data_IF_284687247983
#
_entry.id   IF_284687247983
#
_cell.length_a   1.000
_cell.length_b   1.000
_cell.length_c   1.000
_cell.angle_alpha   90.00
_cell.angle_beta   90.00
_cell.angle_gamma   90.00
#
_symmetry.space_group_name_H-M   'P 1'
#
loop_
_entity.id
_entity.type
_entity.pdbx_description
1 polymer ?
#
# COMPACT_ATOMS: atom_id res chain seq x y z
N UNK A 1 -1.75 -9.11 16.85
CA UNK A 1 -1.29 -8.05 15.83
C UNK A 1 0.60 -8.93 15.62
N UNK A 2 0.49 -9.18 14.31
CA UNK A 2 2.02 -9.38 13.65
C UNK A 2 2.20 -7.44 13.50
N UNK A 3 3.69 -8.04 13.98
CA UNK A 3 4.83 -6.76 13.84
C UNK A 3 4.13 -5.97 12.08
N UNK A 4 4.32 -6.84 11.23
CA UNK A 4 3.96 -6.80 9.77
C UNK A 4 2.48 -5.97 9.53
N UNK A 5 1.51 -6.25 9.97
CA UNK A 5 0.36 -5.90 10.28
C UNK A 5 0.23 -4.68 10.29
N UNK A 6 0.85 -4.18 11.85
CA UNK A 6 1.08 -2.95 12.17
C UNK A 6 2.06 -1.79 11.00
N UNK A 7 2.72 -2.46 10.68
CA UNK A 7 4.18 -1.84 9.42
C UNK A 7 3.28 -1.94 8.33
N UNK A 8 2.04 -2.68 8.03
CA UNK A 8 1.48 -2.25 6.70
C UNK A 8 0.29 -1.29 6.93
N UNK A 9 -0.20 -1.49 8.45
CA UNK A 9 -1.43 -0.39 8.40
C UNK A 9 -0.76 1.10 8.56
N UNK A 10 0.07 0.85 9.10
CA UNK A 10 1.49 2.59 9.25
C UNK A 10 1.76 3.05 7.74
N UNK A 11 2.29 2.10 7.72
CA UNK A 11 2.50 2.47 6.07
C UNK A 11 1.41 3.11 5.12
N UNK A 12 0.30 2.40 5.23
CA UNK A 12 -1.05 2.63 4.50
C UNK A 12 -1.84 3.92 5.06
N UNK A 13 -1.40 4.45 6.13
CA UNK A 13 -1.54 5.84 7.14
C UNK A 13 -0.83 6.61 6.80
N UNK A 14 0.79 6.75 6.77
CA UNK A 14 1.61 7.59 6.54
C UNK A 14 1.75 8.16 4.79
N UNK A 15 1.31 6.78 4.18
CA UNK A 15 1.68 7.45 3.12
C UNK A 15 1.19 8.30 1.69
N UNK A 16 0.06 8.80 2.39
CA UNK A 16 -0.94 9.61 1.88
C UNK A 16 -0.68 10.77 2.17
N UNK A 17 -0.61 11.14 3.41
CA UNK A 17 -0.20 12.36 3.91
C UNK A 17 1.32 13.01 3.41
N UNK A 18 2.24 12.21 3.71
CA UNK A 18 3.70 11.88 2.63
C UNK A 18 3.62 12.27 1.35
N UNK A 19 2.33 11.79 0.75
CA UNK A 19 2.38 12.58 -0.85
C UNK A 19 1.97 13.70 -1.05
N UNK A 20 0.68 14.10 -0.24
CA UNK A 20 0.18 15.21 -0.75
C UNK A 20 0.64 16.33 0.15
N UNK A 21 1.95 16.51 0.54
CA UNK A 21 2.64 17.47 0.73
C UNK A 21 2.42 18.09 2.20
N UNK A 22 1.38 17.38 3.25
CA UNK A 22 1.13 18.26 4.70
C UNK A 22 2.76 17.69 5.34
N UNK A 23 4.20 17.25 4.97
CA UNK A 23 5.50 17.34 5.23
C UNK A 23 5.94 18.57 4.63
N UNK A 24 6.33 19.58 5.25
CA UNK A 24 6.86 20.54 4.97
C UNK A 24 8.17 20.75 3.86
N UNK A 25 8.63 19.03 4.30
CA UNK A 25 9.84 18.85 2.94
C UNK A 25 8.75 17.38 2.42
N UNK A 26 9.12 17.60 1.25
CA UNK A 26 8.52 15.53 0.58
C UNK A 26 10.12 15.00 0.77
N UNK A 27 10.09 14.21 1.77
CA UNK A 27 11.58 13.24 2.34
C UNK A 27 11.41 12.43 1.19
N UNK A 28 10.24 12.10 0.55
CA UNK A 28 10.25 10.46 0.52
C UNK A 28 9.01 10.69 -1.07
N UNK A 29 9.41 10.89 -1.85
CA UNK A 29 8.89 10.48 -3.33
C UNK A 29 7.95 9.02 -3.02
N UNK A 30 7.12 9.04 -4.28
CA UNK A 30 6.64 7.90 -5.18
C UNK A 30 7.41 6.57 -5.06
N UNK A 31 8.92 7.29 -5.60
CA UNK A 31 9.71 5.94 -5.75
C UNK A 31 10.06 5.59 -4.60
N UNK A 32 10.30 5.91 -3.57
CA UNK A 32 10.99 5.37 -2.18
C UNK A 32 9.82 4.73 -1.42
N UNK A 33 8.08 4.92 -1.87
CA UNK A 33 7.50 3.94 -1.39
C UNK A 33 6.73 2.66 -1.94
N UNK A 34 6.99 2.73 -3.24
CA UNK A 34 7.19 1.79 -3.98
C UNK A 34 8.54 0.83 -3.69
N UNK A 35 9.59 0.91 -3.77
CA UNK A 35 10.51 0.56 -2.91
C UNK A 35 10.03 -0.35 -2.14
N UNK A 36 9.84 0.41 -0.55
CA UNK A 36 9.37 -0.29 0.31
C UNK A 36 8.34 -1.17 0.59
N UNK A 37 7.71 -0.74 -0.37
CA UNK A 37 6.44 -1.72 -0.84
C UNK A 37 6.79 -3.19 -0.87
N UNK A 38 7.53 -3.38 -1.99
CA UNK A 38 8.01 -4.42 -3.30
C UNK A 38 9.15 -4.85 -1.89
N UNK A 39 9.90 -4.42 -0.96
CA UNK A 39 10.81 -5.14 0.06
C UNK A 39 9.72 -5.77 1.11
N UNK A 40 8.83 -5.23 1.91
CA UNK A 40 7.54 -5.68 1.98
C UNK A 40 6.92 -7.02 2.05
N UNK A 41 6.85 -6.97 0.19
CA UNK A 41 6.71 -8.04 -0.66
C UNK A 41 7.59 -9.19 -0.56
N UNK A 42 8.97 -8.95 -0.76
CA UNK A 42 9.41 -9.67 -0.66
C UNK A 42 10.28 -10.74 1.24
N UNK A 43 9.68 -10.48 1.94
CA UNK A 43 8.98 -10.99 3.11
C UNK A 43 8.27 -12.13 3.26
N UNK A 44 9.14 -13.20 3.48
CA UNK A 44 8.61 -14.73 3.38
C UNK A 44 7.41 -15.06 4.30
N UNK A 45 6.91 -14.02 4.72
CA UNK A 45 6.05 -14.20 6.18
C UNK A 45 4.51 -13.42 5.92
N UNK A 46 4.45 -12.88 4.33
CA UNK A 46 2.95 -12.28 4.21
C UNK A 46 2.45 -13.41 4.04
N UNK A 47 0.69 -12.84 4.85
CA UNK A 47 -0.72 -13.54 5.01
C UNK A 47 -1.43 -13.05 3.51
N UNK A 48 -2.48 -13.87 3.03
CA UNK A 48 -3.13 -12.97 1.80
C UNK A 48 -3.69 -11.97 1.92
N UNK A 49 -4.18 -11.40 3.42
CA UNK A 49 -4.83 -10.21 3.58
C UNK A 49 -3.51 -9.25 3.27
N UNK A 50 -2.48 -9.11 4.07
CA UNK A 50 -1.49 -8.47 4.01
C UNK A 50 -0.83 -8.40 2.65
N UNK A 51 -0.65 -9.50 1.52
CA UNK A 51 -0.18 -9.39 0.38
C UNK A 51 -1.19 -8.76 -0.85
N UNK A 52 -2.47 -8.89 -0.22
CA UNK A 52 -3.61 -7.82 -0.39
C UNK A 52 -3.93 -6.37 -0.02
N UNK A 53 -3.58 -6.25 1.10
CA UNK A 53 -3.50 -4.53 1.18
C UNK A 53 -2.09 -3.75 0.51
N UNK A 54 -0.96 -4.54 0.37
CA UNK A 54 0.01 -3.85 -0.31
C UNK A 54 -0.29 -3.90 -1.65
N UNK A 55 -0.52 -4.84 -2.27
CA UNK A 55 -1.26 -4.72 -3.81
C UNK A 55 -1.69 -3.84 -3.40
N UNK A 56 -3.12 -3.55 -3.35
CA UNK A 56 -3.57 -2.15 -2.98
C UNK A 56 -3.25 -0.84 -2.56
N UNK A 57 -2.04 -0.77 -2.11
CA UNK A 57 -1.71 0.28 -1.88
C UNK A 57 -0.82 0.59 -3.04
N UNK A 58 -0.01 -0.28 -3.95
CA UNK A 58 0.47 -0.26 -5.02
C UNK A 58 -0.16 -0.15 -5.98
N UNK A 59 -1.30 -0.03 -6.23
CA UNK A 59 -2.53 0.57 -7.80
C UNK A 59 -2.77 1.90 -6.79
N UNK A 60 -3.06 2.37 -5.79
CA UNK A 60 -2.94 3.53 -5.24
C UNK A 60 -1.89 4.66 -5.43
N UNK A 61 -0.91 4.27 -5.61
CA UNK A 61 0.44 4.49 -5.95
C UNK A 61 0.43 4.93 -7.25
N UNK A 62 0.34 3.98 -7.80
CA UNK A 62 0.35 3.62 -9.59
C UNK A 62 -0.56 4.95 -10.29
N UNK A 63 -1.60 4.70 -9.54
CA UNK A 63 -2.80 6.08 -9.55
C UNK A 63 -2.63 7.45 -9.52
N UNK A 64 -2.03 7.37 -8.17
CA UNK A 64 -1.77 8.66 -7.67
C UNK A 64 0.01 9.55 -8.80
N UNK A 65 0.45 8.39 -9.34
CA UNK A 65 1.83 8.41 -10.22
C UNK A 65 0.85 9.31 -11.53
N UNK A 66 0.23 8.39 -11.65
CA UNK A 66 -0.80 8.72 -13.21
C UNK A 66 -1.87 10.13 -13.57
N UNK A 67 -2.17 10.25 -12.35
CA UNK A 67 -2.99 10.93 -12.12
C UNK A 67 -2.98 12.23 -11.28
N UNK A 68 -1.80 12.25 -10.60
CA UNK A 68 -1.57 13.54 -9.28
C UNK A 68 -2.34 13.47 -8.56
N UNK A 69 -3.57 12.53 -8.16
CA UNK A 69 -4.73 12.67 -7.16
C UNK A 69 -4.37 11.31 -6.07
N UNK A 70 -4.89 11.18 -4.88
CA UNK A 70 -4.58 10.12 -4.18
C UNK A 70 -6.58 9.36 -4.57
N UNK A 71 -6.04 8.28 -5.13
CA UNK A 71 -7.66 7.61 -4.93
C UNK A 71 -7.81 7.20 -3.77
N UNK A 72 -9.37 7.27 -2.87
CA UNK A 72 -9.98 6.49 -2.65
C UNK A 72 -9.97 5.02 -2.92
N UNK A 73 -9.44 4.40 -2.15
CA UNK A 73 -9.15 2.82 -2.59
C UNK A 73 -10.95 2.18 -2.95
N UNK A 74 -11.19 1.73 -4.22
CA UNK A 74 -12.22 0.97 -4.16
C UNK A 74 -12.28 0.21 -3.34
N UNK A 75 -12.93 0.32 -2.63
CA UNK A 75 -13.17 -1.19 -1.41
C UNK A 75 -13.27 -2.19 -2.10
N UNK A 76 -12.43 -3.29 -1.62
CA UNK A 76 -11.97 -4.04 -2.78
C UNK A 76 -13.31 -5.19 -2.56
N UNK A 77 -14.22 -5.40 -3.24
CA UNK A 77 -15.01 -6.40 -3.43
C UNK A 77 -14.50 -7.28 -2.93
N UNK A 78 -14.95 -7.84 -2.00
CA UNK A 78 -14.69 -9.50 -1.77
C UNK A 78 -14.62 -10.43 -2.21
N UNK A 79 -13.71 -10.28 -3.24
CA UNK A 79 -13.91 -11.67 -4.72
C UNK A 79 -12.66 -12.53 -3.51
N UNK A 80 -13.19 -13.49 -2.88
CA UNK A 80 -12.83 -14.82 -2.51
C UNK A 80 -13.09 -15.52 -3.68
N UNK A 81 -12.24 -15.47 -4.42
CA UNK A 81 -12.49 -16.62 -5.28
C UNK A 81 -12.08 -17.86 -4.82
N UNK A 82 -13.47 -18.22 -4.31
CA UNK A 82 -12.89 -19.91 -3.80
C UNK A 82 -11.99 -20.87 -4.53
N UNK A 83 -11.27 -21.02 -4.17
CA UNK A 83 -10.47 -22.63 -4.58
C UNK A 83 -11.32 -23.44 -4.51
N UNK A 84 -12.45 -23.88 -5.89
CA UNK A 84 -12.57 -25.57 -6.14
C UNK A 84 -11.89 -25.79 -7.56
N UNK A 85 -11.50 -27.24 -7.80
CA UNK A 85 -10.90 -28.20 -7.22
C UNK A 85 -9.92 -28.33 -7.70
#
# INVERSE_FOLDING_TARGET
MTFVEQEIAHIARVMPPSLTGDFEVPVMGVAYWRKRLHTLLKQNHLTHVQLSTVDTLLRQLDGFEALGRWLPSPKRASRHVRRVK
#
